data_IF_713753069504
#
_entry.id   IF_713753069504
#
_cell.length_a   1.000
_cell.length_b   1.000
_cell.length_c   1.000
_cell.angle_alpha   90.00
_cell.angle_beta   90.00
_cell.angle_gamma   90.00
#
_symmetry.space_group_name_H-M   'P 1'
#
loop_
_entity.id
_entity.type
_entity.pdbx_description
1 polymer ?
#
# COMPACT_ATOMS: atom_id res chain seq x y z
N UNK A 1 -39.10 -47.62 -33.85
CA UNK A 1 -39.30 -46.38 -34.25
C UNK A 1 -39.58 -45.44 -33.12
N UNK A 2 -38.32 -44.77 -32.55
CA UNK A 2 -39.15 -43.72 -31.22
C UNK A 2 -38.63 -42.48 -32.02
N UNK A 3 -39.42 -41.46 -31.61
CA UNK A 3 -39.79 -39.96 -32.07
C UNK A 3 -38.76 -38.87 -31.77
N UNK A 4 -38.70 -37.85 -32.78
CA UNK A 4 -38.04 -36.62 -31.99
C UNK A 4 -38.92 -36.14 -31.51
N UNK A 5 -38.77 -35.38 -30.34
CA UNK A 5 -39.48 -34.25 -29.96
C UNK A 5 -38.92 -33.10 -29.46
N UNK A 6 -38.86 -31.78 -30.15
CA UNK A 6 -38.32 -30.23 -29.90
C UNK A 6 -38.59 -29.76 -28.75
N UNK A 7 -37.53 -28.89 -28.44
CA UNK A 7 -37.81 -27.37 -27.84
C UNK A 7 -38.62 -27.44 -26.69
N UNK A 8 -37.84 -26.18 -26.33
CA UNK A 8 -38.38 -24.96 -25.05
C UNK A 8 -38.09 -25.57 -23.60
N UNK A 9 -37.59 -24.72 -23.12
CA UNK A 9 -37.38 -22.95 -23.01
C UNK A 9 -36.06 -22.76 -22.07
N UNK A 10 -36.11 -21.68 -22.16
CA UNK A 10 -34.94 -20.58 -20.83
C UNK A 10 -35.36 -21.18 -19.21
N UNK A 11 -34.85 -20.68 -18.32
CA UNK A 11 -34.56 -19.98 -17.71
C UNK A 11 -33.03 -19.81 -16.83
N UNK A 12 -32.61 -18.53 -17.26
CA UNK A 12 -32.21 -17.32 -16.25
C UNK A 12 -30.38 -17.47 -15.58
N UNK A 13 -30.05 -17.08 -15.96
CA UNK A 13 -29.02 -15.78 -14.83
C UNK A 13 -27.75 -16.30 -14.45
N UNK A 14 -27.03 -16.02 -15.59
CA UNK A 14 -25.54 -15.64 -14.75
C UNK A 14 -24.69 -14.14 -15.08
N UNK A 15 -25.13 -13.35 -14.49
CA UNK A 15 -24.24 -11.89 -15.05
C UNK A 15 -23.25 -12.55 -14.23
N UNK A 16 -22.01 -12.38 -14.91
CA UNK A 16 -20.70 -13.01 -14.41
C UNK A 16 -20.45 -10.97 -14.39
N UNK A 17 -20.31 -10.55 -13.57
CA UNK A 17 -19.59 -9.38 -12.97
C UNK A 17 -18.28 -9.94 -12.81
N UNK A 18 -17.61 -9.65 -13.86
CA UNK A 18 -15.59 -10.05 -13.80
C UNK A 18 -15.55 -8.71 -12.82
N UNK A 19 -15.34 -8.76 -11.45
CA UNK A 19 -14.85 -7.95 -10.61
C UNK A 19 -13.17 -8.33 -11.12
N UNK A 20 -12.49 -7.57 -11.89
CA UNK A 20 -11.08 -8.17 -11.96
C UNK A 20 -10.38 -7.70 -10.86
N UNK A 21 -10.18 -8.37 -9.86
CA UNK A 21 -9.23 -8.66 -9.15
C UNK A 21 -8.09 -9.16 -9.50
N UNK A 22 -7.37 -8.31 -10.34
CA UNK A 22 -6.27 -8.63 -10.78
C UNK A 22 -4.93 -9.15 -9.55
N UNK A 23 -5.07 -10.43 -9.48
CA UNK A 23 -4.34 -10.96 -9.11
C UNK A 23 -2.80 -11.24 -9.64
N UNK A 24 -2.41 -10.17 -9.77
CA UNK A 24 -0.95 -10.47 -10.48
C UNK A 24 0.04 -10.51 -9.21
N UNK A 25 1.30 -11.18 -9.49
CA UNK A 25 1.79 -11.26 -8.77
C UNK A 25 1.85 -12.23 -7.84
N UNK A 26 3.06 -13.43 -7.34
CA UNK A 26 3.62 -14.12 -6.33
C UNK A 26 4.78 -13.24 -6.22
N UNK A 27 4.94 -13.52 -4.68
CA UNK A 27 5.46 -12.40 -3.76
C UNK A 27 6.58 -11.89 -4.43
N UNK A 28 6.27 -10.29 -4.39
CA UNK A 28 7.93 -9.49 -4.97
C UNK A 28 8.57 -9.92 -3.38
N UNK A 29 10.10 -10.13 -3.83
CA UNK A 29 11.13 -10.31 -2.91
C UNK A 29 11.04 -9.30 -2.40
N UNK A 30 11.15 -9.21 -0.57
CA UNK A 30 10.45 -8.49 0.01
C UNK A 30 11.21 -6.82 0.55
N UNK A 31 11.52 -6.49 -0.24
CA UNK A 31 11.94 -5.08 -0.60
C UNK A 31 11.21 -4.00 -1.80
N UNK A 32 10.18 -4.30 -2.67
CA UNK A 32 9.82 -4.10 -3.70
C UNK A 32 7.93 -4.31 -3.67
N UNK A 33 7.53 -2.93 -3.10
CA UNK A 33 6.00 -3.44 -3.08
C UNK A 33 5.13 -2.24 -2.35
N UNK A 34 3.65 -2.59 -2.20
CA UNK A 34 3.14 -1.62 -1.56
C UNK A 34 2.36 -2.10 -0.47
N UNK A 35 2.72 -1.39 0.92
CA UNK A 35 2.06 -2.25 1.79
C UNK A 35 1.17 -0.87 2.59
N UNK A 36 -0.21 -0.76 2.83
CA UNK A 36 -1.39 0.05 3.06
C UNK A 36 -2.12 -0.67 4.56
N UNK A 37 -2.31 0.08 5.36
CA UNK A 37 -3.40 0.57 5.99
C UNK A 37 -4.94 1.21 5.62
N UNK A 38 -5.64 1.42 6.65
CA UNK A 38 -7.04 2.68 5.98
C UNK A 38 -6.25 4.59 5.58
N UNK A 39 -5.18 4.85 6.37
CA UNK A 39 -4.36 6.04 6.23
C UNK A 39 -3.69 6.45 5.30
N UNK A 40 -2.53 5.30 5.44
CA UNK A 40 -0.74 5.82 5.12
C UNK A 40 -0.43 4.01 4.56
N UNK A 41 0.46 4.90 3.38
CA UNK A 41 0.85 3.33 2.85
C UNK A 41 2.01 3.67 2.53
N UNK A 42 2.90 2.90 2.75
CA UNK A 42 4.39 2.53 2.76
C UNK A 42 5.02 1.98 0.85
N UNK A 43 5.43 2.31 0.11
CA UNK A 43 5.90 2.17 -1.51
C UNK A 43 7.26 2.16 -1.31
N UNK A 44 7.79 0.96 -1.88
CA UNK A 44 9.30 0.87 -1.97
C UNK A 44 9.67 -0.19 -3.09
N UNK A 45 10.60 0.14 -4.04
CA UNK A 45 10.97 0.17 -5.20
C UNK A 45 11.93 -0.84 -5.64
N UNK A 46 13.15 -0.85 -4.39
CA UNK A 46 14.38 -1.95 -4.23
C UNK A 46 13.82 -3.52 -3.73
N UNK A 47 15.20 -3.70 -3.70
CA UNK A 47 14.74 -5.27 -3.52
C UNK A 47 15.70 -5.90 -3.24
N UNK A 48 15.77 -7.27 -2.41
CA UNK A 48 16.21 -8.06 -1.14
C UNK A 48 16.41 -7.07 0.07
N UNK A 49 18.06 -6.55 0.46
CA UNK A 49 17.89 -6.47 1.78
C UNK A 49 18.14 -4.54 1.40
N UNK A 50 18.39 -3.80 0.47
CA UNK A 50 18.86 -2.33 -0.03
C UNK A 50 17.52 -1.94 0.12
N UNK A 51 17.80 -0.73 1.05
CA UNK A 51 16.53 0.19 0.47
C UNK A 51 17.02 1.78 0.31
N UNK A 52 16.59 2.26 -1.19
CA UNK A 52 17.54 3.75 -2.01
C UNK A 52 16.22 4.84 -1.73
N UNK A 53 15.50 4.11 -1.39
CA UNK A 53 13.75 5.29 -1.59
C UNK A 53 12.28 4.33 -1.03
N UNK A 54 12.22 4.84 -0.03
CA UNK A 54 10.69 5.07 0.62
C UNK A 54 10.00 5.79 0.58
N UNK A 55 8.99 5.55 -0.25
CA UNK A 55 7.61 6.39 -0.36
C UNK A 55 6.49 6.01 1.04
N UNK A 56 6.25 6.73 0.80
CA UNK A 56 4.93 7.24 2.08
C UNK A 56 3.79 8.22 1.35
N UNK A 57 2.77 7.95 1.56
CA UNK A 57 1.11 8.02 1.47
C UNK A 57 0.67 8.31 2.48
N UNK A 58 -0.26 9.43 2.55
CA UNK A 58 -1.40 9.62 3.82
C UNK A 58 -2.59 10.39 3.42
N UNK A 59 -3.75 9.91 3.42
CA UNK A 59 -5.14 9.71 2.86
C UNK A 59 -5.64 11.14 3.58
N UNK A 60 -5.57 12.77 3.29
CA UNK A 60 -6.21 13.06 4.00
C UNK A 60 -7.82 13.17 3.55
N UNK A 61 -8.59 13.83 4.59
CA UNK A 61 -10.48 13.83 4.68
C UNK A 61 -10.74 15.02 4.24
N UNK A 62 -11.79 15.37 4.85
CA UNK A 62 -13.21 16.39 3.96
C UNK A 62 -12.01 18.10 4.02
N UNK A 63 -11.16 18.12 5.39
CA UNK A 63 -10.60 19.49 5.80
C UNK A 63 -9.17 19.32 5.21
N UNK A 64 -9.15 20.55 5.22
CA UNK A 64 -7.35 20.87 5.01
C UNK A 64 -6.62 20.61 6.46
N UNK A 65 -5.59 19.50 6.39
CA UNK A 65 -4.76 19.30 7.69
C UNK A 65 -3.36 19.50 7.07
N UNK A 66 -2.28 20.17 7.87
CA UNK A 66 -0.88 19.69 8.27
C UNK A 66 -0.81 18.42 8.42
N UNK A 67 0.18 17.46 7.41
CA UNK A 67 0.37 16.61 7.66
C UNK A 67 2.10 16.06 7.06
N UNK A 68 2.18 15.44 7.86
CA UNK A 68 3.97 14.65 7.93
C UNK A 68 3.79 13.70 7.65
N UNK A 69 4.87 12.81 8.00
CA UNK A 69 5.29 11.19 8.32
C UNK A 69 6.53 10.95 8.43
N UNK A 70 6.25 9.75 9.12
CA UNK A 70 8.07 9.11 10.19
C UNK A 70 8.00 7.99 9.35
N UNK A 71 9.11 7.36 8.99
CA UNK A 71 9.53 6.13 8.66
C UNK A 71 10.48 5.86 9.18
N UNK A 72 10.47 4.38 9.93
CA UNK A 72 11.51 4.42 10.74
C UNK A 72 11.57 2.69 10.66
N UNK A 73 13.22 2.06 10.85
CA UNK A 73 13.43 0.47 10.94
C UNK A 73 13.62 -0.02 12.39
N UNK A 74 13.23 -1.05 12.51
CA UNK A 74 13.40 -1.69 13.84
C UNK A 74 15.29 -2.10 14.02
N UNK A 75 15.89 -1.63 13.22
CA UNK A 75 17.35 -1.90 13.21
C UNK A 75 18.01 -0.21 13.69
N UNK A 76 17.11 0.68 13.81
CA UNK A 76 17.66 2.19 14.38
C UNK A 76 17.96 3.12 13.22
N UNK A 77 17.29 2.74 12.17
CA UNK A 77 17.08 4.03 11.16
C UNK A 77 16.05 4.54 11.38
N UNK A 78 16.02 6.05 11.09
CA UNK A 78 14.58 6.79 11.05
C UNK A 78 14.79 8.43 10.44
N UNK A 79 13.94 8.96 9.45
CA UNK A 79 13.83 9.54 9.11
C UNK A 79 11.91 10.20 8.64
N UNK A 80 11.81 11.63 9.55
CA UNK A 80 11.02 12.32 9.79
C UNK A 80 10.62 13.15 7.82
N UNK A 81 9.44 13.10 7.35
CA UNK A 81 9.61 13.28 5.84
C UNK A 81 8.87 15.26 6.10
N UNK A 82 9.01 16.00 5.32
CA UNK A 82 8.34 17.16 5.14
C UNK A 82 7.04 17.27 5.54
N UNK A 83 6.92 18.82 6.32
CA UNK A 83 5.34 18.55 6.95
C UNK A 83 4.99 19.70 5.58
N UNK A 84 3.32 19.62 5.16
CA UNK A 84 3.28 20.29 4.35
C UNK A 84 1.50 20.12 4.89
N UNK A 85 0.91 21.39 4.10
CA UNK A 85 -0.86 21.88 4.42
C UNK A 85 -1.33 21.15 3.46
N UNK A 86 -2.21 20.28 3.68
CA UNK A 86 -2.60 19.58 2.76
C UNK A 86 -4.32 19.77 2.10
N UNK A 87 -4.80 20.03 0.93
CA UNK A 87 -6.01 20.56 0.74
C UNK A 87 -6.92 19.21 0.79
N UNK A 88 -8.10 19.21 1.39
CA UNK A 88 -8.99 18.26 1.22
C UNK A 88 -9.31 17.22 0.05
N UNK A 89 -9.75 15.58 0.53
CA UNK A 89 -9.61 14.69 -0.34
C UNK A 89 -8.37 14.74 -1.14
N UNK A 90 -7.15 15.60 -0.89
CA UNK A 90 -6.05 15.39 -1.12
C UNK A 90 -4.72 14.35 -0.70
N UNK A 91 -3.97 13.29 -1.43
CA UNK A 91 -2.99 12.70 -0.22
C UNK A 91 -1.73 13.53 -0.14
N UNK A 92 -1.54 13.56 0.61
CA UNK A 92 0.02 13.49 0.54
C UNK A 92 0.82 12.58 0.22
N UNK A 93 2.26 13.35 -0.43
CA UNK A 93 3.03 11.80 -0.85
C UNK A 93 4.00 12.56 -0.64
N UNK A 94 4.92 11.81 0.18
CA UNK A 94 6.32 12.21 -0.06
C UNK A 94 7.64 10.95 0.25
N UNK A 95 8.80 11.20 0.84
CA UNK A 95 9.80 10.31 0.12
C UNK A 95 11.14 10.29 1.69
N UNK A 96 11.43 9.12 1.57
CA UNK A 96 12.61 8.99 2.84
C UNK A 96 13.48 8.16 2.06
N UNK A 97 14.83 8.82 2.08
CA UNK A 97 16.29 7.32 1.61
C UNK A 97 16.91 7.16 2.73
N UNK A 98 16.54 5.71 2.83
CA UNK A 98 17.72 5.13 3.98
C UNK A 98 19.10 4.86 2.99
N UNK A 99 19.24 4.54 2.08
CA UNK A 99 20.34 4.73 1.06
C UNK A 99 21.38 3.61 1.64
N UNK A 100 20.91 2.52 2.30
CA UNK A 100 21.45 1.48 2.65
C UNK A 100 20.87 -0.03 3.01
N UNK A 101 21.48 -0.97 2.69
CA UNK A 101 21.36 -2.42 3.46
C UNK A 101 20.68 -2.60 5.00
N UNK A 102 19.95 -3.35 5.19
CA UNK A 102 19.05 -3.80 6.17
C UNK A 102 18.90 -5.24 6.53
N UNK A 103 19.36 -5.58 7.96
CA UNK A 103 19.40 -7.39 7.92
C UNK A 103 18.01 -7.61 7.67
N UNK A 104 17.74 -9.25 7.20
CA UNK A 104 16.78 -9.59 6.80
C UNK A 104 16.16 -9.65 8.23
N UNK A 105 14.37 -9.64 8.22
CA UNK A 105 14.02 -9.52 8.96
C UNK A 105 13.71 -8.32 9.81
N UNK A 106 14.76 -7.32 9.74
CA UNK A 106 14.33 -6.15 10.20
C UNK A 106 12.85 -5.50 9.44
N UNK A 107 12.30 -4.68 10.41
CA UNK A 107 10.74 -4.43 9.79
C UNK A 107 10.84 -2.93 9.33
N UNK A 108 10.63 -2.71 8.60
CA UNK A 108 10.20 -1.17 8.03
C UNK A 108 8.57 -0.44 8.35
N UNK A 109 8.62 0.06 9.12
CA UNK A 109 7.52 1.13 9.44
C UNK A 109 7.45 2.27 8.80
N UNK A 110 6.15 3.10 8.87
CA UNK A 110 5.58 4.70 8.26
C UNK A 110 4.65 4.86 9.37
N UNK A 111 4.90 6.20 9.89
CA UNK A 111 3.58 6.71 10.70
C UNK A 111 3.38 8.02 10.03
N UNK A 112 1.81 7.91 10.11
CA UNK A 112 1.21 9.36 9.50
C UNK A 112 0.84 10.12 10.35
N UNK A 113 0.79 11.23 10.46
CA UNK A 113 0.62 12.25 11.26
C UNK A 113 0.03 13.50 9.81
N UNK A 114 -2.00 13.47 10.58
CA UNK A 114 -2.67 14.62 10.43
C UNK A 114 -3.09 15.38 11.42
N UNK A 115 -3.00 16.97 11.15
CA UNK A 115 -3.41 17.76 12.53
C UNK A 115 -2.64 17.51 13.60
N UNK A 116 -1.46 16.79 13.56
CA UNK A 116 -0.75 16.09 14.61
C UNK A 116 -0.86 14.96 15.31
N UNK A 117 -2.24 14.13 15.06
CA UNK A 117 -2.75 12.90 15.19
C UNK A 117 -2.05 12.06 14.33
N UNK A 118 -1.68 10.66 14.95
CA UNK A 118 -1.13 9.36 14.37
C UNK A 118 -2.33 8.71 13.65
N UNK A 119 -2.98 8.84 12.25
CA UNK A 119 -3.38 7.95 11.24
C UNK A 119 -3.53 6.66 10.80
N UNK A 120 -2.26 6.27 10.74
CA UNK A 120 -1.65 4.55 11.06
C UNK A 120 -0.24 4.94 10.58
N UNK A 121 -0.70 3.37 11.38
CA UNK A 121 1.38 3.08 11.03
C UNK A 121 1.59 1.38 9.99
N UNK A 122 1.14 1.21 8.90
CA UNK A 122 1.67 0.12 8.04
C UNK A 122 3.38 -0.41 8.58
N UNK A 123 3.36 -1.10 8.28
CA UNK A 123 4.72 -2.06 8.61
C UNK A 123 5.03 -3.14 7.68
N UNK A 124 6.58 -3.15 7.14
CA UNK A 124 6.73 -5.00 6.45
C UNK A 124 7.64 -5.19 6.84
N UNK A 125 7.98 -6.59 6.88
CA UNK A 125 9.28 -7.19 6.98
C UNK A 125 10.31 -6.96 5.66
N UNK A 126 11.89 -6.85 5.68
CA UNK A 126 12.34 -6.37 5.42
C UNK A 126 13.12 -8.34 4.81
N UNK A 127 13.30 -8.78 3.22
CA UNK A 127 12.99 -10.14 3.28
C UNK A 127 14.34 -10.06 2.52
N UNK A 128 15.31 -11.03 2.74
CA UNK A 128 17.11 -10.83 1.52
C UNK A 128 16.57 -11.62 0.65
#
# INVERSE_FOLDING_TARGET
MHHLTKKFASVIGATAAALGCVIASGPPAAAAGKWCNHSVCIETYDTGTYLGRVEVSVTNTNQPNRISARVWTTDGWSAHTKTEDVAKFRTYRDQAYPQRHFRPGTRLCAEGFRGGASVGLPCVTITG
#
